data_IF_128573096327
#
_entry.id   IF_128573096327
#
_cell.length_a   1.000
_cell.length_b   1.000
_cell.length_c   1.000
_cell.angle_alpha   90.00
_cell.angle_beta   90.00
_cell.angle_gamma   90.00
#
_symmetry.space_group_name_H-M   'P 1'
#
loop_
_entity.id
_entity.type
_entity.pdbx_description
1 polymer ?
#
# COMPACT_ATOMS: atom_id res chain seq x y z
N UNK A 1 25.80 10.47 -0.59
CA UNK A 1 25.95 11.41 0.83
C UNK A 1 24.46 11.36 0.99
N UNK A 2 24.07 10.61 1.33
CA UNK A 2 23.43 10.60 2.90
C UNK A 2 22.23 11.46 3.05
N UNK A 3 21.23 10.84 2.67
CA UNK A 3 19.59 11.61 2.79
C UNK A 3 19.37 11.00 4.28
N UNK A 4 20.00 10.93 5.57
CA UNK A 4 19.39 10.65 6.45
C UNK A 4 17.72 11.70 6.75
N UNK A 5 16.80 11.36 7.66
CA UNK A 5 16.92 10.53 8.59
C UNK A 5 15.16 9.73 8.51
N UNK A 6 14.93 8.45 8.40
CA UNK A 6 14.63 7.59 9.42
C UNK A 6 15.07 7.60 10.60
N UNK A 7 15.11 8.49 12.12
CA UNK A 7 15.65 8.10 13.00
C UNK A 7 14.49 7.03 14.09
N UNK A 8 14.68 5.98 13.94
CA UNK A 8 14.88 5.27 15.42
C UNK A 8 14.78 5.96 16.54
N UNK A 9 14.08 5.73 17.40
CA UNK A 9 14.12 5.66 19.28
C UNK A 9 13.70 4.43 19.74
N UNK A 10 14.06 2.78 19.79
CA UNK A 10 13.76 2.02 19.97
C UNK A 10 15.01 1.07 20.15
N UNK A 11 15.64 1.21 21.23
CA UNK A 11 17.09 0.91 21.64
C UNK A 11 16.40 -1.33 21.70
N UNK A 12 16.93 -2.25 20.83
CA UNK A 12 17.24 -3.29 20.69
C UNK A 12 18.49 -4.05 22.16
N UNK A 13 17.81 -4.28 23.07
CA UNK A 13 19.21 -5.36 23.76
C UNK A 13 19.89 -6.31 22.88
N UNK A 14 21.20 -6.02 22.39
CA UNK A 14 22.28 -7.20 22.39
C UNK A 14 22.19 -7.79 23.55
N UNK A 15 21.50 -9.12 23.25
CA UNK A 15 21.77 -10.43 23.86
C UNK A 15 22.53 -11.85 23.44
N UNK A 16 23.20 -12.59 24.14
CA UNK A 16 24.90 -12.99 23.80
C UNK A 16 24.59 -14.31 23.33
N UNK A 17 26.13 -14.69 22.67
CA UNK A 17 26.56 -15.56 22.47
C UNK A 17 26.43 -16.76 23.45
N UNK A 18 25.91 -18.19 23.25
CA UNK A 18 26.25 -18.80 24.00
C UNK A 18 26.30 -19.93 22.94
N UNK A 19 28.39 -20.19 22.86
CA UNK A 19 28.52 -21.76 22.40
C UNK A 19 27.99 -22.91 23.67
N UNK A 20 26.92 -24.09 22.84
CA UNK A 20 27.37 -24.59 23.18
C UNK A 20 27.46 -26.44 22.25
N UNK A 21 28.95 -26.70 22.46
CA UNK A 21 29.61 -27.82 22.40
C UNK A 21 28.45 -29.50 22.96
N UNK A 22 28.41 -29.40 21.62
CA UNK A 22 27.61 -30.97 21.83
C UNK A 22 28.73 -32.08 22.12
N UNK A 23 28.21 -32.38 23.52
CA UNK A 23 28.89 -33.61 23.87
C UNK A 23 28.02 -34.45 23.81
N UNK A 24 27.94 -35.90 23.58
CA UNK A 24 27.01 -37.00 23.24
C UNK A 24 27.80 -37.73 24.62
N UNK A 25 26.74 -38.64 25.43
CA UNK A 25 27.17 -39.94 25.43
C UNK A 25 25.62 -41.06 25.32
N UNK A 26 26.08 -42.31 25.37
CA UNK A 26 25.52 -42.96 24.69
C UNK A 26 24.23 -43.98 24.95
N UNK A 27 23.62 -44.55 24.40
CA UNK A 27 22.95 -45.99 23.98
C UNK A 27 21.23 -45.85 24.15
N UNK A 28 20.79 -46.36 23.14
CA UNK A 28 19.40 -47.22 24.17
C UNK A 28 18.14 -46.98 23.79
N UNK A 29 17.83 -46.28 23.21
CA UNK A 29 15.91 -47.07 22.36
C UNK A 29 15.42 -45.84 21.21
N UNK A 30 15.49 -46.30 20.51
CA UNK A 30 14.69 -46.15 18.82
C UNK A 30 13.16 -45.62 19.63
N UNK A 31 12.65 -44.02 19.41
CA UNK A 31 11.22 -43.86 19.16
C UNK A 31 11.06 -42.90 18.01
N UNK A 32 10.72 -43.17 17.13
CA UNK A 32 10.47 -42.59 15.55
C UNK A 32 9.65 -41.60 16.27
N UNK A 33 10.57 -40.36 16.17
CA UNK A 33 10.28 -38.87 16.40
C UNK A 33 9.46 -38.14 15.17
N UNK A 34 7.94 -38.60 14.85
CA UNK A 34 7.16 -38.07 14.09
C UNK A 34 7.47 -36.17 14.21
N UNK A 35 8.12 -35.60 12.85
CA UNK A 35 8.53 -34.61 12.71
C UNK A 35 7.30 -33.90 12.60
N UNK A 36 6.93 -33.42 13.59
CA UNK A 36 6.21 -32.08 13.92
C UNK A 36 6.85 -31.09 13.29
N UNK A 37 6.41 -30.38 12.45
CA UNK A 37 7.05 -28.94 12.05
C UNK A 37 6.64 -28.03 13.29
N UNK A 38 7.45 -27.66 13.93
CA UNK A 38 7.15 -26.61 15.12
C UNK A 38 6.53 -25.35 13.93
N UNK A 39 5.44 -24.87 14.55
CA UNK A 39 4.59 -24.16 13.60
C UNK A 39 5.94 -22.66 14.76
N UNK A 40 6.18 -21.99 13.86
CA UNK A 40 7.13 -20.91 14.35
C UNK A 40 5.92 -19.91 15.15
N UNK A 41 6.35 -19.18 16.32
CA UNK A 41 5.02 -18.61 17.11
C UNK A 41 4.96 -17.34 16.10
N UNK A 42 5.84 -16.72 14.91
CA UNK A 42 5.30 -15.66 14.77
C UNK A 42 4.11 -15.98 13.54
N UNK A 43 3.80 -17.39 13.42
CA UNK A 43 2.55 -18.01 12.12
C UNK A 43 1.73 -16.72 12.12
N UNK A 44 0.81 -16.49 11.14
CA UNK A 44 -0.26 -15.63 10.86
C UNK A 44 -1.65 -16.48 10.91
N UNK A 45 -2.24 -16.26 11.82
CA UNK A 45 -3.80 -16.62 12.15
C UNK A 45 -4.48 -16.30 11.31
N UNK A 46 -4.39 -15.89 9.96
CA UNK A 46 -5.56 -15.64 8.74
C UNK A 46 -5.68 -17.15 8.22
N UNK A 47 -4.68 -17.91 7.85
CA UNK A 47 -4.24 -19.48 6.96
C UNK A 47 -6.52 -20.10 7.54
N UNK A 48 -6.68 -20.16 9.07
CA UNK A 48 -8.02 -20.78 9.30
C UNK A 48 -9.02 -20.60 9.04
N UNK A 49 -9.22 -18.82 8.26
CA UNK A 49 -10.00 -18.56 7.66
C UNK A 49 -10.35 -18.72 5.84
N UNK A 50 -9.47 -19.51 5.44
CA UNK A 50 -9.50 -19.84 4.19
C UNK A 50 -9.26 -21.22 3.35
N UNK A 51 -8.58 -21.70 4.21
CA UNK A 51 -7.56 -23.03 4.16
C UNK A 51 -8.69 -23.88 4.61
N UNK A 52 -9.35 -25.08 4.35
CA UNK A 52 -10.30 -26.18 3.92
C UNK A 52 -10.04 -27.10 4.09
N UNK A 53 -8.08 -27.98 3.54
CA UNK A 53 -7.99 -28.89 3.36
C UNK A 53 -6.64 -29.00 2.95
N UNK A 54 -5.66 -30.58 2.64
CA UNK A 54 -4.99 -30.11 2.12
C UNK A 54 -4.73 -31.22 0.57
N UNK A 55 -3.67 -31.05 -0.28
CA UNK A 55 -3.84 -32.09 -1.60
C UNK A 55 -2.22 -32.43 -1.09
N UNK A 56 -1.97 -33.79 -1.41
CA UNK A 56 -0.96 -34.67 -1.00
C UNK A 56 -0.09 -34.04 -2.90
N UNK A 57 1.11 -34.31 -2.59
CA UNK A 57 2.10 -34.22 -3.73
C UNK A 57 3.52 -35.00 -3.12
N UNK A 58 3.88 -35.03 -4.05
CA UNK A 58 5.69 -35.67 -4.06
C UNK A 58 6.48 -35.34 -3.59
N UNK A 59 6.34 -33.49 -3.33
CA UNK A 59 6.86 -32.90 -1.81
C UNK A 59 6.44 -32.61 -0.47
N UNK A 60 5.37 -33.88 -0.56
CA UNK A 60 4.45 -33.13 1.27
C UNK A 60 2.94 -32.51 0.66
N UNK A 61 2.21 -32.92 1.88
CA UNK A 61 1.02 -32.31 2.00
C UNK A 61 1.44 -30.64 1.83
N UNK A 62 0.35 -29.89 0.57
CA UNK A 62 0.09 -28.89 0.20
C UNK A 62 -1.33 -28.26 0.87
N UNK A 63 -1.37 -27.13 1.35
CA UNK A 63 -2.73 -26.54 2.36
C UNK A 63 -3.66 -26.07 0.56
N UNK A 64 -5.07 -26.64 1.04
CA UNK A 64 -6.03 -25.85 0.02
C UNK A 64 -7.07 -25.52 0.46
N UNK A 65 -6.69 -23.97 -0.59
CA UNK A 65 -7.55 -23.08 -0.01
C UNK A 65 -8.96 -22.39 -0.67
N UNK A 66 -9.87 -22.20 -0.29
CA UNK A 66 -11.42 -21.89 -0.94
C UNK A 66 -11.59 -20.62 -1.34
N UNK A 67 -12.61 -20.27 -2.87
CA UNK A 67 -12.36 -19.36 -3.29
C UNK A 67 -13.06 -18.46 -2.56
N UNK A 68 -13.94 -18.79 -1.72
CA UNK A 68 -15.26 -18.01 -1.07
C UNK A 68 -14.93 -17.06 0.01
N UNK A 69 -15.05 -15.44 -0.40
CA UNK A 69 -14.26 -14.40 0.90
C UNK A 69 -15.47 -14.80 1.70
N UNK A 70 -15.01 -14.62 3.14
CA UNK A 70 -15.47 -14.64 4.13
C UNK A 70 -15.83 -13.36 4.85
N UNK A 71 -16.41 -13.10 5.65
CA UNK A 71 -16.47 -11.96 6.64
C UNK A 71 -15.59 -11.69 7.07
N UNK A 72 -14.76 -12.49 7.89
CA UNK A 72 -13.13 -11.52 7.85
C UNK A 72 -12.16 -11.26 7.05
N UNK A 73 -12.40 -11.62 5.84
CA UNK A 73 -11.73 -11.20 4.69
C UNK A 73 -12.25 -9.55 4.29
N UNK A 74 -13.44 -9.81 4.58
CA UNK A 74 -13.84 -8.03 3.91
C UNK A 74 -13.74 -7.12 4.71
N UNK A 75 -13.79 -7.23 6.06
CA UNK A 75 -13.41 -6.81 7.95
C UNK A 75 -12.03 -6.44 7.68
N UNK A 76 -11.23 -7.69 6.88
CA UNK A 76 -9.90 -7.53 7.24
C UNK A 76 -9.42 -6.21 5.97
N UNK A 77 -9.98 -6.79 4.93
CA UNK A 77 -9.63 -5.64 3.38
C UNK A 77 -9.96 -4.24 4.06
N UNK A 78 -11.08 -4.29 4.13
CA UNK A 78 -11.66 -2.88 4.98
C UNK A 78 -10.88 -2.24 6.13
N UNK A 79 -10.43 -2.80 7.28
CA UNK A 79 -9.62 -2.74 8.44
C UNK A 79 -7.92 -1.81 7.46
N UNK A 80 -7.32 -2.61 6.49
CA UNK A 80 -6.31 -2.41 5.87
C UNK A 80 -6.14 -1.34 5.23
N UNK A 81 -7.75 -0.52 4.42
CA UNK A 81 -7.59 0.64 4.08
C UNK A 81 -8.12 1.64 4.76
N UNK A 82 -8.27 1.20 6.25
CA UNK A 82 -8.12 2.20 6.90
C UNK A 82 -6.78 2.49 8.33
N UNK A 83 -5.61 1.64 7.55
CA UNK A 83 -4.58 1.98 8.06
C UNK A 83 -3.92 0.72 9.42
N UNK A 84 -5.76 -0.06 9.54
CA UNK A 84 -5.32 -0.61 11.19
C UNK A 84 -5.20 -2.31 10.54
N UNK A 85 -3.46 -2.38 11.03
CA UNK A 85 -2.89 -4.05 11.10
C UNK A 85 -2.14 -3.91 9.84
N UNK A 86 -2.40 -3.05 8.99
CA UNK A 86 -2.15 -3.28 7.09
C UNK A 86 -0.58 -3.70 7.34
N UNK A 87 1.00 -3.32 8.16
CA UNK A 87 1.79 -3.99 7.99
C UNK A 87 1.75 -5.54 8.36
N UNK A 88 1.11 -6.14 9.26
CA UNK A 88 0.62 -7.60 9.45
C UNK A 88 -0.08 -8.34 8.73
N UNK A 89 -0.93 -7.75 7.55
CA UNK A 89 -2.02 -8.47 6.92
C UNK A 89 -1.48 -9.11 5.86
N UNK A 90 -0.94 -10.28 6.08
CA UNK A 90 -0.06 -11.47 4.97
C UNK A 90 -0.22 -12.42 5.29
N UNK A 91 -0.35 -13.46 4.14
CA UNK A 91 -0.28 -14.86 4.29
C UNK A 91 1.12 -15.27 4.34
N UNK A 92 1.47 -16.44 4.45
CA UNK A 92 2.62 -17.46 4.33
C UNK A 92 3.43 -17.78 2.92
N UNK A 93 4.42 -17.28 2.86
CA UNK A 93 5.09 -17.65 1.64
C UNK A 93 5.02 -19.34 1.22
N UNK A 94 4.38 -19.50 0.47
CA UNK A 94 4.88 -21.28 -0.04
C UNK A 94 3.63 -21.43 -1.06
N UNK A 95 3.40 -22.62 -1.40
CA UNK A 95 2.07 -23.14 -2.04
C UNK A 95 1.42 -23.54 -1.58
N UNK A 96 0.17 -23.28 -2.52
CA UNK A 96 -1.42 -23.27 -1.63
C UNK A 96 -1.68 -23.94 -3.07
N UNK A 97 -2.67 -25.03 -2.77
CA UNK A 97 -4.28 -25.86 -4.36
C UNK A 97 -5.54 -24.59 -3.96
N UNK A 98 -5.59 -24.44 -5.16
CA UNK A 98 -7.19 -24.03 -5.38
C UNK A 98 -7.64 -25.21 -5.80
N UNK A 99 -8.56 -25.68 -5.62
CA UNK A 99 -9.63 -26.68 -5.89
C UNK A 99 -8.88 -28.18 -5.80
N UNK A 100 -8.61 -29.17 -6.86
CA UNK A 100 -8.18 -30.52 -6.92
C UNK A 100 -6.89 -30.36 -7.80
N UNK A 101 -5.55 -29.70 -8.00
CA UNK A 101 -4.68 -29.00 -9.07
C UNK A 101 -4.14 -30.70 -9.21
N UNK A 102 -3.73 -30.99 -10.25
CA UNK A 102 -2.92 -32.24 -10.87
C UNK A 102 -1.40 -31.55 -11.25
N UNK A 103 -0.67 -32.18 -11.37
CA UNK A 103 0.66 -32.02 -12.23
C UNK A 103 0.58 -31.05 -13.12
N UNK A 104 -0.57 -31.30 -13.96
CA UNK A 104 -0.88 -30.22 -15.32
C UNK A 104 -1.03 -29.19 -15.04
N UNK A 105 -1.91 -28.63 -13.45
CA UNK A 105 -2.55 -27.89 -13.44
C UNK A 105 -1.62 -26.64 -13.50
N UNK A 106 -1.84 -25.30 -13.97
CA UNK A 106 -1.35 -23.90 -13.85
C UNK A 106 -0.51 -23.44 -12.57
N UNK A 107 0.39 -22.92 -12.48
CA UNK A 107 1.10 -22.36 -11.42
C UNK A 107 0.88 -20.91 -11.87
N UNK A 108 -0.16 -20.53 -10.90
CA UNK A 108 -0.28 -18.77 -10.80
C UNK A 108 0.62 -18.18 -9.73
N UNK A 109 1.20 -17.29 -10.19
CA UNK A 109 2.26 -16.34 -8.75
C UNK A 109 1.84 -15.13 -8.20
N UNK A 110 1.84 -14.90 -7.04
CA UNK A 110 1.37 -13.74 -6.07
C UNK A 110 1.76 -13.29 -5.30
N UNK A 111 2.14 -12.56 -4.37
CA UNK A 111 2.58 -11.73 -3.90
C UNK A 111 1.71 -12.08 -2.14
N UNK A 112 2.52 -12.10 -1.02
CA UNK A 112 2.07 -12.60 0.00
C UNK A 112 0.91 -11.63 0.42
N UNK A 113 0.71 -10.13 0.10
CA UNK A 113 -0.18 -9.29 0.88
C UNK A 113 -1.16 -9.57 0.77
N UNK A 114 -2.04 -10.34 2.00
CA UNK A 114 -3.22 -11.04 1.54
C UNK A 114 -4.32 -10.30 1.01
N UNK A 115 -4.67 -9.25 0.72
CA UNK A 115 -6.14 -9.05 -0.24
C UNK A 115 -5.40 -9.43 -1.57
N UNK A 116 -4.17 -9.03 -2.28
CA UNK A 116 -4.00 -9.25 -3.51
C UNK A 116 -4.15 -11.01 -3.45
N UNK A 117 -3.49 -11.62 -2.45
CA UNK A 117 -4.09 -13.31 -2.40
C UNK A 117 -5.46 -13.43 -2.49
N UNK A 118 -6.13 -12.99 -1.90
CA UNK A 118 -7.78 -12.92 -1.55
C UNK A 118 -8.25 -12.41 -2.67
N UNK A 119 -8.21 -11.79 -3.93
CA UNK A 119 -8.34 -11.23 -5.16
C UNK A 119 -7.88 -12.57 -6.21
N UNK A 120 -6.77 -13.44 -6.02
CA UNK A 120 -6.27 -14.37 -6.78
C UNK A 120 -7.18 -15.56 -6.42
N UNK A 121 -7.34 -15.98 -5.11
CA UNK A 121 -8.62 -17.47 -5.04
C UNK A 121 -9.41 -17.01 -5.60
N UNK A 122 -10.35 -15.45 -5.05
CA UNK A 122 -11.98 -15.46 -5.78
C UNK A 122 -11.83 -15.32 -7.10
N UNK A 123 -10.81 -14.87 -7.67
CA UNK A 123 -11.17 -14.50 -9.13
C UNK A 123 -10.39 -15.91 -10.11
N UNK A 124 -10.08 -16.80 -9.76
CA UNK A 124 -9.29 -18.13 -10.20
C UNK A 124 -10.32 -19.32 -9.51
N UNK A 125 -11.69 -18.97 -8.82
CA UNK A 125 -12.86 -19.84 -8.78
C UNK A 125 -12.94 -20.49 -9.88
N UNK A 126 -13.26 -22.11 -9.47
CA UNK A 126 -13.58 -22.87 -10.29
C UNK A 126 -12.51 -23.30 -11.25
N UNK A 127 -11.44 -23.07 -11.04
CA UNK A 127 -9.82 -23.57 -11.35
C UNK A 127 -9.37 -24.20 -10.35
N UNK A 128 -8.41 -25.09 -11.20
CA UNK A 128 -7.99 -26.07 -10.50
C UNK A 128 -6.49 -25.42 -10.48
N UNK A 129 -5.84 -25.27 -9.61
CA UNK A 129 -4.52 -24.47 -9.82
C UNK A 129 -3.24 -25.04 -8.63
N UNK A 130 -2.64 -24.57 -8.88
CA UNK A 130 -1.41 -24.05 -7.77
C UNK A 130 -1.27 -22.52 -7.61
N UNK A 131 -1.24 -21.96 -6.63
CA UNK A 131 -0.54 -20.99 -6.46
C UNK A 131 0.51 -20.52 -5.42
N UNK A 132 1.28 -20.06 -6.26
CA UNK A 132 2.79 -19.97 -5.50
C UNK A 132 2.96 -18.73 -4.62
N UNK A 133 3.11 -18.51 -3.42
CA UNK A 133 2.45 -16.93 -2.74
C UNK A 133 4.22 -16.67 -2.59
N UNK A 134 4.62 -15.31 -3.03
CA UNK A 134 6.07 -15.11 -2.51
C UNK A 134 6.27 -14.09 -1.29
N UNK A 135 7.19 -14.32 -0.88
CA UNK A 135 7.56 -12.76 -0.19
C UNK A 135 7.77 -11.82 -0.21
N UNK A 136 6.42 -11.10 -0.28
CA UNK A 136 6.41 -9.48 -0.50
C UNK A 136 6.41 -8.64 0.76
N UNK A 137 6.85 -9.14 1.50
CA UNK A 137 6.82 -8.31 3.47
C UNK A 137 5.28 -7.49 3.35
N UNK A 138 3.94 -8.52 2.58
CA UNK A 138 2.60 -7.68 2.93
C UNK A 138 2.62 -7.04 1.76
N UNK A 139 3.26 -6.62 1.03
CA UNK A 139 3.26 -5.53 -0.22
C UNK A 139 2.44 -6.07 -1.80
N UNK A 140 1.60 -5.69 -2.21
CA UNK A 140 0.94 -5.63 -3.39
C UNK A 140 1.70 -6.08 -4.12
N UNK A 141 1.63 -6.65 -5.48
CA UNK A 141 1.97 -7.10 -7.08
C UNK A 141 3.71 -6.19 -7.31
N UNK A 142 2.87 -5.04 -7.54
CA UNK A 142 3.07 -3.95 -8.15
C UNK A 142 4.15 -2.95 -7.60
N UNK A 143 4.02 -2.38 -6.42
CA UNK A 143 5.31 -2.12 -5.33
C UNK A 143 6.31 -2.56 -4.52
N UNK A 144 5.87 -4.03 -4.69
CA UNK A 144 6.53 -5.28 -4.88
C UNK A 144 7.76 -5.31 -5.65
N UNK A 145 7.68 -5.27 -6.94
CA UNK A 145 8.14 -5.35 -8.05
C UNK A 145 8.99 -4.48 -8.49
N UNK A 146 8.53 -2.92 -7.89
CA UNK A 146 9.13 -1.69 -7.82
C UNK A 146 10.15 -1.39 -7.15
N UNK A 147 10.04 -2.09 -5.96
CA UNK A 147 11.14 -2.13 -4.75
C UNK A 147 12.08 -3.69 -4.60
N UNK A 148 11.47 -4.79 -5.69
CA UNK A 148 12.27 -5.64 -6.13
C UNK A 148 12.11 -7.05 -4.86
N UNK A 149 11.24 -6.87 -3.97
CA UNK A 149 10.62 -7.94 -3.25
C UNK A 149 9.71 -8.90 -3.91
N UNK A 150 9.31 -8.26 -4.80
CA UNK A 150 8.52 -9.15 -5.76
C UNK A 150 9.94 -9.11 -7.28
N UNK A 151 10.51 -10.35 -7.28
CA UNK A 151 12.33 -10.41 -7.83
C UNK A 151 12.41 -11.46 -8.07
N UNK A 152 13.63 -11.62 -9.49
CA UNK A 152 13.99 -13.19 -9.41
C UNK A 152 13.91 -13.74 -8.17
N UNK A 153 15.18 -13.64 -7.73
CA UNK A 153 15.86 -13.88 -6.56
C UNK A 153 14.87 -14.83 -5.70
N UNK A 154 13.85 -13.95 -5.09
CA UNK A 154 12.34 -14.80 -4.55
C UNK A 154 11.63 -15.48 -5.75
N UNK A 155 11.18 -15.37 -6.71
CA UNK A 155 10.36 -16.76 -7.41
C UNK A 155 11.78 -17.64 -7.27
N UNK A 156 12.82 -17.70 -7.46
CA UNK A 156 13.14 -18.69 -7.81
C UNK A 156 14.12 -19.42 -6.89
N UNK A 157 14.20 -18.52 -5.05
CA UNK A 157 14.08 -19.34 -4.08
C UNK A 157 12.50 -20.09 -3.91
N UNK A 158 11.53 -19.21 -4.26
CA UNK A 158 10.38 -20.35 -3.83
C UNK A 158 10.09 -21.32 -4.71
N UNK A 159 10.39 -21.59 -5.58
CA UNK A 159 10.06 -22.40 -6.51
C UNK A 159 10.90 -23.91 -6.09
N UNK A 160 12.22 -23.21 -5.59
CA UNK A 160 13.55 -24.65 -5.08
C UNK A 160 12.68 -24.92 -3.52
N UNK A 161 12.41 -23.64 -2.65
CA UNK A 161 12.07 -24.65 -1.54
C UNK A 161 10.35 -25.11 -1.26
N UNK A 162 9.45 -24.68 -2.45
CA UNK A 162 8.37 -25.63 -2.70
C UNK A 162 8.38 -27.30 -3.10
N UNK A 163 9.69 -27.15 -3.26
CA UNK A 163 10.00 -28.41 -4.72
C UNK A 163 9.10 -28.49 -5.76
N UNK A 164 8.63 -27.15 -6.17
CA UNK A 164 7.48 -27.06 -7.32
C UNK A 164 7.82 -27.92 -8.56
N UNK A 165 8.92 -28.67 -8.88
CA UNK A 165 10.06 -29.39 -10.02
C UNK A 165 9.14 -30.94 -9.55
N UNK A 166 8.94 -31.08 -8.28
CA UNK A 166 8.45 -32.53 -8.31
C UNK A 166 6.84 -32.57 -8.25
N UNK A 167 6.27 -31.24 -8.07
CA UNK A 167 4.73 -31.26 -7.95
C UNK A 167 3.76 -30.82 -9.35
N UNK A 168 4.70 -30.51 -10.50
CA UNK A 168 4.23 -30.14 -11.94
C UNK A 168 4.75 -30.85 -12.76
N UNK A 169 4.17 -31.31 -13.66
CA UNK A 169 4.73 -32.06 -14.64
C UNK A 169 5.51 -30.82 -16.23
N UNK A 170 4.98 -29.35 -15.76
CA UNK A 170 5.95 -28.82 -16.71
C UNK A 170 6.47 -27.71 -15.90
N UNK A 171 7.01 -26.75 -16.70
CA UNK A 171 8.35 -25.94 -16.09
C UNK A 171 7.82 -24.22 -16.84
N UNK A 172 6.45 -23.91 -15.84
CA UNK A 172 5.82 -22.68 -16.60
C UNK A 172 5.25 -22.13 -15.29
N UNK A 173 5.71 -20.92 -14.96
CA UNK A 173 5.11 -19.75 -14.13
C UNK A 173 4.21 -18.62 -14.76
N UNK A 174 2.70 -18.34 -14.04
CA UNK A 174 1.98 -17.58 -14.84
C UNK A 174 2.06 -16.00 -13.84
N UNK A 175 2.97 -15.31 -13.91
CA UNK A 175 3.08 -13.91 -13.36
C UNK A 175 1.97 -13.16 -13.46
N UNK A 176 1.61 -11.70 -12.79
CA UNK A 176 1.28 -10.74 -12.96
C UNK A 176 1.74 -9.62 -13.90
N UNK A 177 1.07 -9.17 -14.86
CA UNK A 177 1.77 -7.95 -15.87
C UNK A 177 2.63 -7.14 -15.06
N UNK A 178 2.00 -6.66 -13.91
CA UNK A 178 2.62 -6.05 -13.29
C UNK A 178 3.60 -6.27 -12.29
N UNK A 179 4.07 -7.25 -11.94
CA UNK A 179 5.34 -8.05 -11.95
C UNK A 179 6.72 -8.14 -12.55
N UNK A 180 6.51 -7.45 -14.30
CA UNK A 180 7.70 -7.95 -14.87
C UNK A 180 8.75 -6.65 -14.68
N UNK A 181 8.40 -5.63 -13.91
CA UNK A 181 9.72 -4.66 -13.87
C UNK A 181 10.57 -5.21 -12.59
N UNK A 182 10.16 -6.12 -11.64
CA UNK A 182 10.89 -7.19 -10.61
C UNK A 182 11.49 -8.41 -11.43
N UNK A 183 11.02 -8.58 -12.38
CA UNK A 183 11.83 -10.01 -13.07
C UNK A 183 12.08 -10.25 -13.86
N UNK A 184 13.02 -10.95 -13.99
CA UNK A 184 13.86 -10.82 -15.38
C UNK A 184 13.30 -12.35 -15.48
N UNK A 185 12.67 -13.00 -16.72
CA UNK A 185 12.21 -14.23 -16.55
C UNK A 185 13.33 -15.01 -17.79
N UNK A 186 14.48 -14.28 -17.93
CA UNK A 186 15.42 -15.09 -18.27
C UNK A 186 16.75 -15.80 -17.42
N UNK A 187 16.50 -14.90 -15.87
CA UNK A 187 17.76 -15.34 -15.21
C UNK A 187 16.39 -16.16 -14.40
N UNK A 188 15.31 -16.41 -14.53
CA UNK A 188 14.51 -17.21 -13.44
C UNK A 188 15.04 -18.39 -14.34
N UNK A 189 14.67 -18.65 -15.47
CA UNK A 189 14.81 -19.91 -16.36
C UNK A 189 16.36 -20.60 -15.92
N UNK A 190 17.40 -19.64 -16.25
CA UNK A 190 18.31 -20.25 -15.59
C UNK A 190 18.89 -20.67 -14.25
N UNK A 191 17.92 -19.95 -13.22
CA UNK A 191 17.75 -20.17 -12.03
C UNK A 191 17.22 -21.51 -11.76
N UNK A 192 16.02 -21.59 -12.15
CA UNK A 192 15.22 -22.68 -11.41
C UNK A 192 14.72 -23.69 -12.65
N UNK A 193 15.19 -23.44 -13.82
CA UNK A 193 14.53 -24.03 -15.34
C UNK A 193 12.65 -23.96 -15.54
N UNK A 194 12.41 -23.35 -14.47
CA UNK A 194 11.05 -22.51 -15.21
C UNK A 194 10.95 -21.46 -16.00
N UNK A 195 10.28 -21.56 -16.79
CA UNK A 195 9.54 -20.60 -18.04
C UNK A 195 8.80 -19.71 -17.26
N UNK A 196 8.51 -18.25 -17.47
CA UNK A 196 7.92 -16.97 -16.96
C UNK A 196 6.91 -16.37 -18.23
N UNK A 197 5.83 -16.89 -17.67
CA UNK A 197 4.50 -15.98 -18.74
C UNK A 197 3.82 -15.16 -17.78
N UNK A 198 3.83 -13.95 -18.78
CA UNK A 198 3.16 -12.76 -18.06
C UNK A 198 1.68 -12.94 -18.69
N UNK A 199 1.01 -13.34 -17.41
CA UNK A 199 -1.03 -13.27 -17.21
C UNK A 199 -1.02 -11.67 -17.53
N UNK A 200 -2.09 -11.84 -17.08
CA UNK A 200 -3.62 -10.31 -17.14
C UNK A 200 -2.95 -9.25 -15.82
N UNK A 201 -3.22 -8.45 -16.47
CA UNK A 201 -3.34 -7.32 -15.22
C UNK A 201 -4.29 -7.62 -13.72
N UNK A 202 -5.14 -7.80 -14.26
CA UNK A 202 -6.62 -8.05 -13.50
C UNK A 202 -6.57 -9.76 -13.25
N UNK A 203 -7.06 -9.97 -12.09
CA UNK A 203 -6.52 -11.91 -11.85
C UNK A 203 -8.47 -12.37 -12.53
N UNK A 204 -8.86 -11.31 -12.79
CA UNK A 204 -10.48 -11.97 -13.10
C UNK A 204 -10.35 -12.33 -14.41
N UNK A 205 -9.53 -11.60 -15.70
CA UNK A 205 -9.18 -12.42 -16.57
C UNK A 205 -8.38 -13.65 -17.18
N UNK A 206 -8.13 -14.51 -15.43
CA UNK A 206 -7.00 -15.34 -15.94
C UNK A 206 -7.86 -16.63 -16.11
N UNK A 207 -9.12 -17.07 -16.50
CA UNK A 207 -9.60 -18.35 -17.02
C UNK A 207 -9.42 -17.93 -18.79
N UNK A 208 -10.18 -16.91 -19.07
CA UNK A 208 -9.96 -16.15 -20.33
C UNK A 208 -8.66 -16.53 -21.24
N UNK A 209 -7.68 -15.67 -20.36
CA UNK A 209 -6.15 -16.27 -20.88
C UNK A 209 -6.00 -17.71 -20.79
N UNK A 210 -6.23 -18.48 -19.98
CA UNK A 210 -5.46 -20.14 -20.15
C UNK A 210 -6.55 -20.21 -21.16
N UNK A 211 -7.56 -20.04 -21.25
CA UNK A 211 -8.61 -20.82 -22.52
C UNK A 211 -7.73 -20.39 -23.75
N UNK A 212 -7.36 -19.11 -24.04
CA UNK A 212 -6.58 -18.58 -24.70
C UNK A 212 -5.11 -18.90 -25.66
N UNK A 213 -4.85 -20.02 -24.72
CA UNK A 213 -3.77 -20.73 -25.01
C UNK A 213 -2.11 -19.70 -24.16
N UNK A 214 -2.47 -19.07 -23.57
CA UNK A 214 -2.03 -18.03 -22.45
C UNK A 214 -1.19 -16.77 -23.34
N UNK A 215 -2.40 -16.60 -24.30
CA UNK A 215 -2.18 -15.37 -24.77
C UNK A 215 -2.77 -13.95 -24.59
N UNK A 216 -1.96 -12.91 -23.81
CA UNK A 216 -2.64 -12.07 -23.17
C UNK A 216 -3.11 -10.92 -24.37
N UNK A 217 -4.83 -10.62 -24.34
CA UNK A 217 -5.65 -9.33 -25.16
C UNK A 217 -4.24 -8.19 -25.16
N UNK A 218 -4.62 -7.13 -26.21
CA UNK A 218 -4.37 -5.74 -25.37
C UNK A 218 -5.47 -5.04 -24.26
N UNK A 219 -6.44 -5.42 -24.53
CA UNK A 219 -7.24 -5.28 -22.80
C UNK A 219 -6.75 -5.65 -21.81
N UNK A 220 -6.14 -7.13 -21.64
CA UNK A 220 -5.67 -8.03 -20.62
C UNK A 220 -4.57 -7.07 -20.21
N UNK A 221 -3.64 -6.44 -20.93
CA UNK A 221 -2.68 -5.69 -20.53
C UNK A 221 -2.69 -4.40 -20.22
N UNK A 222 -3.79 -3.37 -19.86
CA UNK A 222 -3.98 -2.31 -19.79
C UNK A 222 -4.46 -2.13 -18.26
N UNK A 223 -3.70 -1.11 -17.52
CA UNK A 223 -4.07 -0.50 -16.15
C UNK A 223 -5.52 0.47 -16.38
N UNK A 224 -6.68 0.49 -16.11
CA UNK A 224 -7.30 1.29 -16.03
C UNK A 224 -7.23 1.80 -14.32
N UNK A 225 -7.61 3.06 -14.30
CA UNK A 225 -7.80 3.70 -13.36
C UNK A 225 -9.26 4.48 -13.15
N UNK A 226 -10.56 3.75 -13.21
CA UNK A 226 -12.03 4.67 -12.69
C UNK A 226 -11.89 5.49 -11.20
N UNK A 227 -13.03 6.63 -11.25
CA UNK A 227 -12.87 7.16 -10.06
C UNK A 227 -12.67 6.22 -8.59
N UNK A 228 -13.18 5.43 -8.79
CA UNK A 228 -13.63 3.85 -7.58
C UNK A 228 -12.02 3.91 -7.05
N UNK A 229 -11.05 3.19 -7.92
CA UNK A 229 -9.66 2.37 -7.75
C UNK A 229 -9.10 4.18 -7.19
N UNK A 230 -9.15 4.82 -7.61
CA UNK A 230 -8.47 6.28 -7.05
C UNK A 230 -8.87 6.36 -5.56
N UNK A 231 -10.04 6.49 -5.30
CA UNK A 231 -10.59 6.97 -4.13
C UNK A 231 -10.32 5.65 -3.12
N UNK A 232 -9.91 4.61 -3.61
CA UNK A 232 -10.62 3.11 -2.51
C UNK A 232 -8.72 3.24 -1.82
N UNK A 233 -7.67 4.85 -1.65
CA UNK A 233 -6.37 5.08 -1.20
C UNK A 233 -7.06 5.89 -0.41
N UNK A 234 -8.23 7.04 -0.43
CA UNK A 234 -8.46 7.79 0.26
C UNK A 234 -8.35 7.52 1.53
N UNK A 235 -8.97 6.66 2.31
CA UNK A 235 -9.23 6.06 3.86
C UNK A 235 -8.07 5.99 4.87
N UNK A 236 -6.76 5.42 3.89
CA UNK A 236 -5.60 5.66 4.89
C UNK A 236 -5.01 6.89 4.42
N UNK A 237 -5.17 7.72 3.75
CA UNK A 237 -4.70 9.22 3.43
C UNK A 237 -5.08 9.72 4.59
N UNK A 238 -6.55 9.74 4.82
CA UNK A 238 -6.76 10.16 5.67
C UNK A 238 -6.63 9.98 6.98
N UNK A 239 -6.45 8.45 7.30
CA UNK A 239 -5.80 8.56 8.91
C UNK A 239 -4.36 8.40 9.09
N UNK A 240 -4.14 8.78 7.90
CA UNK A 240 -2.48 8.72 7.89
C UNK A 240 -2.42 10.29 8.53
N UNK A 241 -2.92 11.70 7.87
CA UNK A 241 -2.83 12.66 8.19
C UNK A 241 -3.89 12.88 9.30
N UNK A 242 -4.59 12.21 10.26
CA UNK A 242 -4.80 12.45 11.04
C UNK A 242 -4.40 12.84 12.51
N UNK A 243 -2.81 12.21 12.24
CA UNK A 243 -1.72 12.13 13.80
C UNK A 243 -0.69 13.60 13.45
N UNK A 244 -0.59 14.16 12.41
CA UNK A 244 0.01 15.20 11.93
C UNK A 244 -1.27 16.08 11.65
N UNK A 245 -1.94 15.97 11.65
CA UNK A 245 -3.35 17.50 11.67
C UNK A 245 -3.81 17.62 13.20
N UNK A 246 -3.56 16.57 13.83
CA UNK A 246 -4.11 16.57 15.45
C UNK A 246 -2.81 17.47 15.92
N UNK A 247 -1.65 17.19 15.46
CA UNK A 247 -0.81 18.24 15.98
C UNK A 247 -0.51 19.26 15.59
N UNK A 248 -1.02 20.04 14.37
CA UNK A 248 -1.25 20.92 13.40
C UNK A 248 -2.34 21.55 14.56
N UNK A 249 -3.47 21.25 14.91
CA UNK A 249 -4.25 21.85 15.17
C UNK A 249 -4.12 22.27 16.70
N UNK A 250 -3.46 21.70 17.27
CA UNK A 250 -2.48 22.18 19.03
C UNK A 250 -2.09 23.37 18.76
N UNK A 251 -1.29 22.91 17.37
CA UNK A 251 -0.46 24.49 17.10
C UNK A 251 -1.01 25.46 17.02
N UNK A 252 -2.22 25.83 15.99
CA UNK A 252 -2.74 26.23 15.65
C UNK A 252 -3.99 27.32 16.47
N UNK A 253 -4.33 26.31 17.47
CA UNK A 253 -5.16 26.93 18.60
C UNK A 253 -4.58 27.57 19.62
N UNK A 254 -3.09 27.25 19.40
CA UNK A 254 -2.41 28.21 20.41
C UNK A 254 -2.19 29.28 19.91
N UNK A 255 -1.67 29.58 18.65
CA UNK A 255 -1.49 30.75 17.63
C UNK A 255 -2.41 31.40 17.81
N UNK A 256 -4.10 30.69 17.86
CA UNK A 256 -4.92 31.63 17.32
C UNK A 256 -5.09 32.44 18.62
N UNK A 257 -4.42 32.20 19.71
CA UNK A 257 -5.10 32.98 21.22
C UNK A 257 -4.03 34.06 21.23
N UNK A 258 -3.00 33.87 20.27
CA UNK A 258 -2.46 35.34 19.94
C UNK A 258 -3.15 36.44 19.53
N UNK A 259 -2.43 37.23 20.18
CA UNK A 259 -3.27 38.55 19.77
C UNK A 259 -3.05 39.78 20.60
N UNK A 260 -3.06 41.33 20.55
CA UNK A 260 -2.59 42.63 21.35
C UNK A 260 -2.92 42.39 22.67
N UNK A 261 -3.48 41.60 22.69
CA UNK A 261 -3.91 41.41 25.01
C UNK A 261 -2.59 39.72 25.30
N UNK A 262 -1.65 39.82 24.39
CA UNK A 262 -1.11 37.95 24.62
C UNK A 262 -1.50 37.07 24.27
N UNK A 263 -2.35 37.00 25.17
CA UNK A 263 -3.39 35.62 24.92
C UNK A 263 -4.86 35.65 25.10
N UNK A 264 -5.81 34.95 24.48
CA UNK A 264 -7.20 35.18 24.58
C UNK A 264 -7.73 33.80 24.45
N UNK A 265 -8.09 33.27 25.34
CA UNK A 265 -8.83 31.98 25.14
C UNK A 265 -10.34 31.73 24.38
N UNK A 266 -10.59 33.18 24.07
CA UNK A 266 -11.57 33.26 23.31
C UNK A 266 -11.63 32.97 21.83
N UNK A 267 -10.65 34.13 21.80
CA UNK A 267 -10.42 34.34 20.58
C UNK A 267 -9.58 32.82 19.85
N UNK A 268 -8.54 31.82 20.70
CA UNK A 268 -8.40 30.83 20.00
C UNK A 268 -9.41 30.16 20.61
N UNK A 269 -10.59 29.81 20.57
CA UNK A 269 -11.93 29.23 19.69
C UNK A 269 -12.25 29.68 19.32
N UNK A 270 -12.09 30.78 18.86
CA UNK A 270 -13.02 31.43 17.39
C UNK A 270 -12.16 31.26 16.15
N UNK A 271 -10.61 31.51 16.44
CA UNK A 271 -10.05 31.63 15.20
C UNK A 271 -9.42 30.52 15.41
N UNK A 272 -9.03 29.31 16.18
CA UNK A 272 -8.52 28.27 16.19
C UNK A 272 -9.62 27.51 15.31
N UNK A 273 -10.82 27.31 15.58
CA UNK A 273 -11.47 26.69 15.08
C UNK A 273 -11.89 26.48 13.46
N UNK A 274 -11.97 28.24 13.32
CA UNK A 274 -11.77 28.21 11.73
C UNK A 274 -10.51 27.45 11.32
N UNK A 275 -9.55 27.96 12.15
CA UNK A 275 -8.21 27.01 10.90
C UNK A 275 -8.35 25.75 11.19
N UNK A 276 -8.33 25.34 12.53
CA UNK A 276 -8.76 23.36 12.24
C UNK A 276 -9.76 23.03 11.00
N UNK A 277 -10.60 24.11 11.03
CA UNK A 277 -11.79 23.77 9.92
C UNK A 277 -11.33 24.02 8.44
N UNK A 278 -10.02 24.92 8.03
CA UNK A 278 -9.44 25.23 7.05
C UNK A 278 -8.36 24.01 6.38
N UNK A 279 -7.99 23.57 7.72
CA UNK A 279 -7.03 22.47 7.62
C UNK A 279 -7.92 20.91 7.00
N UNK A 280 -9.03 20.51 7.63
CA UNK A 280 -9.76 19.76 7.29
C UNK A 280 -9.85 19.61 6.05
N UNK A 281 -10.63 21.29 5.48
CA UNK A 281 -11.26 21.28 4.35
C UNK A 281 -10.02 20.86 3.43
N UNK A 282 -8.80 21.17 3.69
CA UNK A 282 -7.36 21.15 2.83
C UNK A 282 -6.90 19.77 2.72
N UNK A 283 -7.26 18.92 3.66
CA UNK A 283 -7.15 17.50 3.60
C UNK A 283 -8.16 16.68 3.06
N UNK A 284 -9.66 17.40 2.81
CA UNK A 284 -10.40 16.64 2.30
C UNK A 284 -10.55 16.81 0.65
N UNK A 285 -9.94 18.16 0.43
CA UNK A 285 -9.66 18.87 -0.79
C UNK A 285 -8.59 17.42 -1.73
N UNK A 286 -7.33 17.45 -1.09
CA UNK A 286 -6.47 16.79 -1.53
C UNK A 286 -6.89 15.25 -1.24
N UNK A 287 -7.76 14.86 -0.72
CA UNK A 287 -7.53 12.84 -0.45
C UNK A 287 -8.98 12.92 -1.08
N UNK A 288 -9.67 13.54 -1.43
CA UNK A 288 -11.21 13.31 -1.98
C UNK A 288 -11.27 14.00 -3.24
N UNK A 289 -11.20 15.12 -3.33
CA UNK A 289 -11.79 15.94 -4.23
C UNK A 289 -10.72 16.00 -5.72
N UNK A 290 -9.63 15.99 -4.92
CA UNK A 290 -8.77 15.83 -6.01
C UNK A 290 -8.33 14.50 -7.04
N UNK A 291 -8.06 13.67 -6.33
CA UNK A 291 -8.59 12.17 -7.15
C UNK A 291 -9.56 11.82 -7.37
N UNK A 292 -10.94 12.62 -6.98
CA UNK A 292 -12.61 12.31 -7.96
C UNK A 292 -11.90 13.04 -9.54
N UNK A 293 -11.73 14.50 -9.35
CA UNK A 293 -11.65 15.26 -10.43
C UNK A 293 -10.49 15.06 -10.72
N UNK A 294 -9.39 14.16 -10.95
CA UNK A 294 -7.83 13.94 -11.53
C UNK A 294 -7.74 13.91 -13.07
N UNK A 295 -8.89 13.61 -13.84
CA UNK A 295 -8.96 13.41 -15.17
C UNK A 295 -9.11 14.93 -15.75
N UNK A 296 -9.65 15.49 -15.16
CA UNK A 296 -10.17 16.67 -15.47
C UNK A 296 -9.45 18.13 -15.44
N UNK A 297 -8.63 17.65 -14.16
CA UNK A 297 -7.53 18.67 -13.50
C UNK A 297 -6.66 18.48 -14.49
N UNK A 298 -5.91 20.05 -15.07
CA UNK A 298 -4.91 20.18 -16.01
C UNK A 298 -3.55 19.82 -15.27
N UNK A 299 -2.88 19.61 -16.29
CA UNK A 299 -1.06 18.95 -15.98
C UNK A 299 -0.61 17.71 -15.39
N UNK A 300 0.38 17.74 -15.21
CA UNK A 300 0.91 15.96 -14.95
C UNK A 300 1.41 15.76 -13.28
N UNK A 301 1.76 17.04 -12.34
CA UNK A 301 1.95 17.02 -11.08
C UNK A 301 0.76 16.64 -10.27
N UNK A 302 0.77 16.04 -9.25
CA UNK A 302 -0.24 15.92 -8.33
C UNK A 302 -0.27 17.29 -7.78
N UNK A 303 0.93 18.04 -6.69
CA UNK A 303 0.93 18.70 -6.51
C UNK A 303 0.26 20.18 -6.76
N UNK A 304 -0.05 19.78 -8.29
CA UNK A 304 -0.37 21.57 -8.84
C UNK A 304 -1.83 20.93 -9.03
N UNK A 305 -2.35 19.56 -9.39
CA UNK A 305 -3.66 19.54 -9.09
C UNK A 305 -4.71 19.47 -7.78
N UNK A 306 -3.61 19.21 -6.69
CA UNK A 306 -4.26 19.09 -5.61
C UNK A 306 -4.70 20.82 -4.92
N UNK A 307 -3.40 21.58 -5.20
CA UNK A 307 -3.46 23.18 -5.60
C UNK A 307 -4.51 23.61 -5.96
N UNK A 308 -4.75 23.07 -7.09
CA UNK A 308 -5.57 24.07 -8.21
C UNK A 308 -7.58 23.77 -7.45
N UNK A 309 -7.20 22.19 -6.95
CA UNK A 309 -8.76 21.58 -6.20
C UNK A 309 -8.79 22.64 -5.05
N UNK A 310 -7.87 22.48 -4.21
CA UNK A 310 -7.49 23.83 -2.84
C UNK A 310 -7.99 24.77 -3.03
N UNK A 311 -6.85 25.34 -4.04
CA UNK A 311 -7.45 26.94 -4.47
C UNK A 311 -8.68 27.78 -4.59
N UNK A 312 -9.34 26.30 -5.53
CA UNK A 312 -10.96 27.23 -6.23
C UNK A 312 -11.73 26.48 -4.82
N UNK A 313 -12.01 25.35 -4.19
CA UNK A 313 -12.44 25.30 -3.05
C UNK A 313 -12.33 26.86 -1.73
N UNK A 314 -11.27 27.18 -1.57
CA UNK A 314 -11.30 28.12 -0.92
C UNK A 314 -11.52 29.69 -1.64
N UNK A 315 -11.30 30.12 -2.48
CA UNK A 315 -11.47 31.12 -3.39
C UNK A 315 -13.19 30.79 -3.20
N UNK A 316 -13.90 29.89 -3.42
CA UNK A 316 -15.56 29.86 -2.99
C UNK A 316 -15.90 29.82 -2.20
N UNK A 317 -15.02 29.18 -0.88
CA UNK A 317 -15.75 29.93 0.70
C UNK A 317 -14.97 30.92 0.73
N UNK A 318 -14.31 31.74 0.53
CA UNK A 318 -14.14 33.12 0.35
C UNK A 318 -15.39 34.03 -0.01
N UNK A 319 -15.52 33.75 -1.53
CA UNK A 319 -17.09 34.22 -1.98
C UNK A 319 -18.04 34.19 -1.38
N UNK A 320 -18.08 32.95 -0.26
CA UNK A 320 -19.64 32.79 0.01
C UNK A 320 -19.69 34.03 1.05
N UNK A 321 -18.65 34.03 2.25
CA UNK A 321 -18.05 34.75 3.28
C UNK A 321 -17.81 35.96 2.59
N UNK A 322 -18.47 36.33 1.64
CA UNK A 322 -18.12 37.85 1.39
C UNK A 322 -18.57 38.64 2.36
N UNK A 323 -17.98 39.61 2.99
CA UNK A 323 -18.33 40.40 4.15
C UNK A 323 -17.66 40.09 5.74
N UNK A 324 -18.00 38.68 5.68
CA UNK A 324 -17.54 38.11 6.95
C UNK A 324 -15.81 38.06 7.25
N UNK A 325 -15.23 37.81 6.27
CA UNK A 325 -13.90 37.72 6.33
C UNK A 325 -13.08 38.92 5.67
N UNK A 326 -11.82 39.42 6.59
CA UNK A 326 -11.01 40.14 6.61
C UNK A 326 -10.06 39.76 5.33
N UNK A 327 -9.44 41.00 4.65
CA UNK A 327 -8.63 40.73 3.70
C UNK A 327 -7.36 39.60 3.86
N UNK A 328 -6.94 39.91 5.04
CA UNK A 328 -5.62 39.04 5.62
C UNK A 328 -6.03 37.70 5.47
N UNK A 329 -7.50 37.22 6.60
CA UNK A 329 -7.69 35.87 6.62
C UNK A 329 -7.88 35.42 5.52
N UNK A 330 -8.77 36.23 4.40
CA UNK A 330 -9.16 35.05 3.21
C UNK A 330 -7.88 35.01 2.17
N UNK A 331 -7.09 35.84 2.26
CA UNK A 331 -5.82 35.40 1.62
C UNK A 331 -5.08 34.19 2.19
N UNK A 332 -5.02 34.22 4.24
CA UNK A 332 -4.65 33.32 4.35
C UNK A 332 -5.26 31.54 4.25
N UNK A 333 -6.45 32.04 4.40
CA UNK A 333 -7.27 30.68 3.88
C UNK A 333 -7.14 30.71 2.27
N UNK A 334 -6.80 31.14 1.10
CA UNK A 334 -6.48 30.88 0.27
C UNK A 334 -5.37 30.02 -0.13
N UNK A 335 -4.15 30.63 1.08
CA UNK A 335 -2.77 29.82 1.24
C UNK A 335 -2.87 28.36 1.61
N UNK A 336 -3.22 28.47 2.70
CA UNK A 336 -3.18 27.28 3.67
C UNK A 336 -3.59 25.98 2.87
N UNK A 337 -5.92 26.24 2.06
CA UNK A 337 -5.91 25.01 1.84
C UNK A 337 -5.08 24.33 0.27
N UNK A 338 -4.55 26.10 -0.33
CA UNK A 338 -3.41 25.61 -1.50
C UNK A 338 -2.89 24.82 -1.01
N UNK A 339 -2.21 24.93 0.10
CA UNK A 339 -0.79 24.23 0.66
C UNK A 339 -1.31 22.49 1.16
N UNK A 340 -2.18 22.83 1.78
CA UNK A 340 -2.27 21.25 2.26
C UNK A 340 -3.30 20.38 0.99
N UNK A 341 -3.74 20.98 -0.01
CA UNK A 341 -4.38 20.26 -0.76
C UNK A 341 -3.60 19.73 -1.43
N UNK A 342 -2.26 20.81 -1.79
CA UNK A 342 -1.07 20.29 -3.16
C UNK A 342 -0.64 19.17 -2.55
N UNK A 343 -0.09 19.44 -1.25
CA UNK A 343 0.39 18.74 -0.34
C UNK A 343 -0.16 16.85 -0.26
N UNK A 344 -1.24 17.23 0.14
CA UNK A 344 -2.38 15.51 0.48
C UNK A 344 -2.36 14.95 -1.06
N UNK A 345 -2.71 16.27 -1.87
CA UNK A 345 -2.56 15.44 -3.39
C UNK A 345 -0.98 14.72 -3.65
N UNK A 346 -0.39 14.52 -3.31
CA UNK A 346 0.71 13.60 -3.86
C UNK A 346 1.06 13.00 -3.20
N UNK A 347 0.62 11.76 -2.24
CA UNK A 347 0.23 10.83 -2.01
C UNK A 347 -0.63 9.78 -2.94
N UNK A 348 -1.37 10.58 -4.03
CA UNK A 348 -2.37 9.63 -4.77
C UNK A 348 -1.55 9.14 -6.68
N UNK A 349 0.08 9.05 -6.38
CA UNK A 349 1.13 8.96 -7.69
C UNK A 349 0.92 7.62 -7.98
N UNK A 350 0.16 6.61 -7.02
CA UNK A 350 0.07 5.42 -7.38
C UNK A 350 -1.67 5.33 -8.02
N UNK A 351 -2.32 6.34 -8.07
CA UNK A 351 -3.45 6.55 -9.11
C UNK A 351 -3.73 6.33 -10.19
N UNK A 352 -2.58 6.80 -11.19
CA UNK A 352 -1.87 7.20 -12.36
C UNK A 352 -1.25 6.12 -12.86
N UNK A 353 -1.32 5.70 -14.16
CA UNK A 353 -0.42 4.72 -14.95
C UNK A 353 0.92 5.19 -15.29
N UNK A 354 1.02 7.01 -14.79
CA UNK A 354 2.36 7.65 -16.12
C UNK A 354 3.08 8.26 -14.86
N UNK A 355 3.18 8.20 -13.71
CA UNK A 355 4.33 8.20 -12.87
C UNK A 355 5.44 7.49 -12.52
N UNK A 356 6.43 7.76 -12.89
CA UNK A 356 7.57 6.84 -12.19
C UNK A 356 8.59 7.66 -10.92
N UNK A 357 8.95 6.88 -10.00
CA UNK A 357 9.90 7.24 -8.70
C UNK A 357 10.67 8.27 -9.12
N UNK A 358 11.57 8.47 -10.37
CA UNK A 358 12.09 9.43 -10.17
C UNK A 358 11.52 11.00 -10.38
N UNK A 359 10.03 10.58 -11.56
CA UNK A 359 9.44 11.92 -11.60
C UNK A 359 8.63 12.67 -10.73
N UNK A 360 8.24 11.60 -9.15
CA UNK A 360 7.42 12.08 -8.29
C UNK A 360 8.96 12.23 -7.89
N UNK A 361 9.88 12.10 -7.56
CA UNK A 361 11.47 12.80 -6.21
C UNK A 361 11.38 14.08 -7.25
N UNK A 362 11.26 14.25 -8.75
CA UNK A 362 11.93 15.32 -8.87
C UNK A 362 10.82 16.63 -8.76
N UNK A 363 9.35 15.95 -8.48
CA UNK A 363 7.91 16.87 -8.15
C UNK A 363 8.38 17.90 -6.70
N UNK A 364 8.43 16.30 -5.67
CA UNK A 364 8.81 16.85 -4.61
C UNK A 364 9.22 17.67 -3.79
N UNK A 365 10.29 17.69 -4.36
CA UNK A 365 11.84 18.61 -4.67
C UNK A 365 11.38 19.95 -4.92
N UNK A 366 10.48 20.28 -5.62
CA UNK A 366 10.33 21.36 -6.38
C UNK A 366 8.66 22.01 -5.34
N UNK A 367 7.89 21.76 -5.22
CA UNK A 367 6.98 21.32 -4.62
C UNK A 367 6.86 21.72 -3.00
N UNK A 368 7.52 20.91 -2.25
CA UNK A 368 7.84 20.65 -0.77
C UNK A 368 8.32 22.52 -0.35
N UNK A 369 8.94 23.56 -0.90
CA UNK A 369 9.39 24.39 -0.50
C UNK A 369 8.20 25.41 -0.98
N UNK A 370 7.38 25.66 -1.91
CA UNK A 370 6.60 26.40 -2.28
C UNK A 370 5.62 26.08 -1.33
N UNK A 371 5.05 24.84 -0.98
CA UNK A 371 4.21 24.33 -0.07
C UNK A 371 4.45 25.09 1.53
N UNK A 372 5.63 24.67 1.65
CA UNK A 372 6.48 25.31 3.17
C UNK A 372 6.24 26.80 3.09
N UNK A 373 6.22 27.72 2.10
CA UNK A 373 6.12 29.07 2.66
C UNK A 373 5.34 29.35 1.62
N UNK A 374 3.84 28.67 1.18
CA UNK A 374 2.75 29.14 1.11
C UNK A 374 2.05 28.93 2.91
N UNK A 375 2.58 27.62 3.46
CA UNK A 375 1.68 27.72 4.44
C UNK A 375 2.61 28.47 5.82
N UNK A 376 3.43 29.08 5.61
CA UNK A 376 4.15 29.83 6.50
C UNK A 376 3.63 30.99 6.23
N UNK A 377 3.62 31.87 5.21
CA UNK A 377 2.37 32.87 4.40
C UNK A 377 0.87 33.27 4.96
N UNK A 378 0.63 31.80 4.84
CA UNK A 378 -0.83 31.54 5.60
C UNK A 378 -0.80 31.89 7.33
N UNK A 379 -0.24 31.18 8.03
CA UNK A 379 0.18 31.69 9.33
C UNK A 379 0.45 33.07 9.58
N UNK A 380 1.43 33.71 8.61
CA UNK A 380 1.88 35.13 9.10
C UNK A 380 0.59 35.74 8.68
N UNK A 381 -0.23 35.73 7.72
CA UNK A 381 -1.12 36.68 7.30
C UNK A 381 -2.74 36.35 8.31
N UNK A 382 -2.81 35.32 8.73
CA UNK A 382 -3.87 34.83 9.65
C UNK A 382 -3.20 35.46 11.15
N UNK A 383 -2.25 35.13 11.85
CA UNK A 383 -1.98 35.62 12.69
C UNK A 383 -1.64 37.27 12.88
N UNK A 384 -0.80 38.05 11.96
CA UNK A 384 -1.38 39.68 11.59
C UNK A 384 -2.65 39.95 11.52
N UNK A 385 -3.57 39.22 10.78
CA UNK A 385 -5.29 39.55 11.15
C UNK A 385 -5.77 39.64 12.41
N UNK A 386 -4.92 39.34 14.02
CA UNK A 386 -5.56 39.57 14.52
C UNK A 386 -5.40 40.85 15.33
N UNK A 387 -4.01 41.44 14.68
CA UNK A 387 -3.67 42.66 14.85
C UNK A 387 -3.93 44.10 14.53
N UNK A 388 -4.49 43.50 13.44
CA UNK A 388 -5.07 45.11 12.22
C UNK A 388 -6.52 44.50 12.76
N UNK A 389 -6.92 44.77 13.98
CA UNK A 389 -8.39 44.45 14.01
C UNK A 389 -9.44 45.94 14.46
#
# INVERSE_FOLDING_TARGET
MSGKECSTNGKFPSSPGTDRVCCAPPSGKTVPCCGGVSRSETDIRYEDTFVDGQVETPAGPVPRVHSRIGRYDVLGRWRVRWGIGRDRYRVAPGLYALGAPDGNAPVLVTANYKVTFDFVRRDAAGLDAWILVLDTRGVNVWCAAGEGTFGTEEVTRRVRETRLSEIVSHRRLILPQLGAPGVAAHEVRQGCGFSVVYGPVRVRDIRFFLEAGMKATPAMRRVVFPTMDRLVLTPIEITGSLRPAGWAAVVLFLLAGVGPGIFSLGAAWERGVAAVGALAAGIVAGAVVTPVLLPWLPGRAFSVKGGLAGGVLAASAVMWERGALKSPSAVALLFAMTAVSSFVAMNFTGATPFTSPSGVEKEMRRALPVQAGLTLLAGLLWIGGAFFH
#
